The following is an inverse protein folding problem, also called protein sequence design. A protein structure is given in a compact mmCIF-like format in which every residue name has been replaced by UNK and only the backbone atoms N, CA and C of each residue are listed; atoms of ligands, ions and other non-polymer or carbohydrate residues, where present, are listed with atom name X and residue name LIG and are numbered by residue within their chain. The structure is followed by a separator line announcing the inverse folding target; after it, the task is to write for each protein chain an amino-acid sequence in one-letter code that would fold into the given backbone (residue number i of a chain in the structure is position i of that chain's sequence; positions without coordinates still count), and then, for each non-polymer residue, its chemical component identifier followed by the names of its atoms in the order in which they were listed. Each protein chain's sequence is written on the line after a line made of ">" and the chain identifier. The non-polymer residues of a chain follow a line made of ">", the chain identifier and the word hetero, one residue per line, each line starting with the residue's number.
data_IF_281551645926
#
_entry.id   IF_281551645926
#
_cell.length_a   1.000
_cell.length_b   1.000
_cell.length_c   1.000
_cell.angle_alpha   90.00
_cell.angle_beta   90.00
_cell.angle_gamma   90.00
#
_symmetry.space_group_name_H-M   'P 1'
#
loop_
_entity.id
_entity.type
_entity.pdbx_description
1 polymer ?
#
# COMPACT_ATOMS: atom_id res chain seq x y z
N UNK A 1 1.75 -14.09 -14.53
CA UNK A 1 2.47 -13.94 -13.41
C UNK A 1 1.82 -13.54 -11.34
N UNK A 2 2.02 -14.31 -10.85
CA UNK A 2 1.03 -14.39 -9.30
C UNK A 2 1.56 -13.06 -9.13
N UNK A 3 2.40 -12.32 -9.18
CA UNK A 3 2.42 -10.89 -8.29
C UNK A 3 1.35 -9.74 -9.03
N UNK A 4 1.62 -10.02 -10.34
CA UNK A 4 0.54 -9.27 -11.15
C UNK A 4 -0.52 -9.36 -10.80
N UNK A 5 -1.07 -10.20 -10.93
CA UNK A 5 -2.52 -10.73 -10.16
C UNK A 5 -3.21 -9.99 -8.69
N UNK A 6 -2.06 -10.43 -7.81
CA UNK A 6 -1.80 -9.96 -6.30
C UNK A 6 -1.97 -8.49 -6.38
N UNK A 7 -1.02 -7.38 -7.17
CA UNK A 7 -1.20 -6.51 -7.60
C UNK A 7 -2.61 -5.49 -7.89
N UNK A 8 -2.76 -5.94 -8.88
CA UNK A 8 -4.27 -5.80 -9.46
C UNK A 8 -5.45 -6.01 -8.83
N UNK A 9 -5.26 -7.34 -7.70
CA UNK A 9 -6.13 -7.67 -6.60
C UNK A 9 -6.32 -6.77 -4.81
N UNK A 10 -5.05 -6.06 -5.11
CA UNK A 10 -4.93 -5.06 -4.32
C UNK A 10 -4.92 -3.62 -4.64
N UNK A 11 -5.35 -3.56 -5.85
CA UNK A 11 -5.62 -2.01 -6.42
C UNK A 11 -7.04 -2.19 -6.50
N UNK A 12 -7.54 -3.26 -6.90
CA UNK A 12 -9.58 -3.41 -6.82
C UNK A 12 -10.12 -3.00 -5.34
N UNK A 13 -8.96 -3.80 -4.47
CA UNK A 13 -9.72 -3.67 -2.93
C UNK A 13 -9.50 -1.84 -2.64
N UNK A 14 -8.59 -1.19 -2.74
CA UNK A 14 -7.91 0.38 -2.63
C UNK A 14 -9.44 0.67 -3.36
N UNK A 15 -9.55 0.82 -4.60
CA UNK A 15 -10.33 1.32 -5.55
C UNK A 15 -11.87 1.31 -4.71
N UNK A 16 -12.10 -0.05 -4.30
CA UNK A 16 -13.24 0.15 -3.58
C UNK A 16 -13.80 0.85 -2.11
N UNK A 17 -12.79 0.78 -1.27
CA UNK A 17 -12.11 2.19 -0.50
C UNK A 17 -12.32 3.43 -0.65
N UNK A 18 -11.32 3.60 -1.19
CA UNK A 18 -10.89 5.06 -2.02
C UNK A 18 -11.31 5.21 -3.24
N UNK A 19 -12.82 5.61 -3.54
CA UNK A 19 -13.27 5.66 -5.11
C UNK A 19 -12.69 7.04 -5.67
N UNK A 20 -12.52 7.87 -4.12
CA UNK A 20 -11.99 9.08 -5.52
C UNK A 20 -10.07 9.45 -5.61
N UNK A 21 -9.62 8.36 -5.18
CA UNK A 21 -7.82 8.51 -5.09
C UNK A 21 -7.73 7.68 -6.85
N UNK A 22 -6.50 8.34 -7.41
CA UNK A 22 -6.27 7.85 -8.92
C UNK A 22 -5.10 6.74 -8.20
N UNK A 23 -5.20 5.30 -8.63
CA UNK A 23 -4.31 4.68 -7.69
C UNK A 23 -3.45 3.68 -9.51
N UNK A 24 -2.49 3.31 -8.58
CA UNK A 24 -1.19 3.17 -9.62
C UNK A 24 -0.63 2.15 -9.25
N UNK A 25 0.15 1.67 -10.09
CA UNK A 25 0.96 0.57 -9.32
C UNK A 25 2.24 -0.10 -10.53
N UNK A 26 3.60 0.04 -10.39
CA UNK A 26 4.63 -0.14 -10.64
C UNK A 26 5.98 -1.08 -9.62
N UNK A 27 6.21 -2.42 -10.81
CA UNK A 27 7.26 -3.39 -10.19
C UNK A 27 8.33 -2.65 -10.74
N UNK A 28 9.73 -2.77 -9.38
CA UNK A 28 11.01 -2.52 -9.86
C UNK A 28 11.95 -3.68 -9.44
N UNK A 29 13.05 -3.02 -9.40
CA UNK A 29 13.77 -4.15 -8.86
C UNK A 29 13.64 -5.01 -6.87
N UNK A 30 12.71 -5.51 -6.70
CA UNK A 30 13.16 -5.70 -5.51
C UNK A 30 11.77 -4.79 -4.76
N UNK A 31 11.45 -4.52 -5.15
CA UNK A 31 10.31 -3.31 -5.20
C UNK A 31 8.94 -3.57 -5.89
N UNK A 32 7.36 -3.25 -4.78
CA UNK A 32 6.43 -3.26 -5.73
C UNK A 32 6.14 -2.01 -5.25
N UNK A 33 5.65 -0.56 -6.25
CA UNK A 33 5.44 0.41 -5.83
C UNK A 33 3.90 0.63 -6.15
N UNK A 34 3.59 1.17 -4.67
CA UNK A 34 1.73 1.26 -5.15
C UNK A 34 1.51 3.20 -4.81
N UNK A 35 1.19 3.25 -5.67
CA UNK A 35 0.85 4.88 -5.44
C UNK A 35 -0.73 5.25 -5.53
N UNK A 36 -0.76 6.56 -4.57
CA UNK A 36 -2.07 6.77 -4.27
C UNK A 36 -2.39 8.32 -3.96
N UNK A 37 -3.18 8.71 -5.31
CA UNK A 37 -3.09 10.12 -5.33
C UNK A 37 -4.40 10.75 -4.82
N UNK A 38 -4.90 10.99 -3.52
CA UNK A 38 -5.89 11.10 -2.96
C UNK A 38 -5.77 13.19 -2.08
N UNK A 39 -6.29 13.67 -2.38
CA UNK A 39 -6.93 14.94 -1.68
C UNK A 39 -5.80 15.63 -2.55
N UNK A 40 -5.15 15.65 -3.62
CA UNK A 40 -3.70 17.12 -4.11
C UNK A 40 -2.48 15.74 -3.52
N UNK A 41 -2.55 14.68 -2.85
CA UNK A 41 -1.60 14.50 -2.18
C UNK A 41 -1.31 13.09 -2.66
N UNK A 42 0.11 13.02 -3.13
CA UNK A 42 0.62 12.00 -3.79
C UNK A 42 1.50 10.91 -2.51
N UNK A 43 0.94 9.50 -2.58
CA UNK A 43 1.00 8.44 -1.04
C UNK A 43 1.78 7.48 -2.10
N UNK A 44 3.35 7.43 -1.25
CA UNK A 44 3.77 6.31 -1.78
C UNK A 44 4.22 5.16 -1.28
N UNK A 45 3.60 3.58 -1.22
CA UNK A 45 3.83 2.59 -0.33
C UNK A 45 4.60 1.41 -1.01
N UNK A 46 5.98 1.28 -0.91
CA UNK A 46 7.01 0.26 -1.26
C UNK A 46 6.59 -1.16 -0.83
N UNK A 47 6.43 -1.92 -1.66
CA UNK A 47 6.20 -3.49 -0.94
C UNK A 47 8.15 -4.51 -1.08
N UNK A 48 8.11 -5.32 -0.44
CA UNK A 48 9.11 -5.75 -0.79
C UNK A 48 8.55 -7.11 -1.70
N UNK A 49 9.57 -8.01 -2.24
CA UNK A 49 9.71 -8.56 -2.55
C UNK A 49 8.50 -10.10 -1.88
N UNK A 50 9.77 -10.62 -0.76
CA UNK A 50 9.07 -11.88 0.00
C UNK A 50 7.85 -11.15 0.92
N UNK A 51 7.61 -9.62 1.24
CA UNK A 51 6.59 -9.31 1.76
C UNK A 51 5.52 -9.67 0.39
N UNK A 52 5.11 -9.36 -0.82
CA UNK A 52 4.10 -9.28 -1.50
C UNK A 52 4.24 -10.65 -1.81
N UNK A 53 5.22 -11.75 -1.72
CA UNK A 53 5.06 -13.00 -1.85
C UNK A 53 3.76 -13.59 -0.66
N UNK A 54 4.44 -13.32 0.18
CA UNK A 54 3.93 -14.19 1.52
C UNK A 54 2.60 -13.40 1.92
N UNK A 55 2.37 -12.04 1.55
CA UNK A 55 1.00 -11.62 2.21
C UNK A 55 -0.06 -11.85 1.09
N UNK A 56 -0.99 -11.83 1.50
CA UNK A 56 -2.23 -11.90 0.57
C UNK A 56 -2.54 -10.79 0.44
N UNK A 57 -3.64 -10.09 -0.49
CA UNK A 57 -4.02 -8.46 -1.61
C UNK A 57 -4.47 -8.04 -0.20
N UNK A 58 -5.63 -8.70 0.53
CA UNK A 58 -6.44 -8.86 1.83
C UNK A 58 -5.25 -7.31 2.52
N UNK A 59 -4.27 -8.42 3.32
CA UNK A 59 -3.75 -7.34 4.05
C UNK A 59 -2.54 -6.75 3.99
N UNK A 60 -2.18 -6.84 2.36
CA UNK A 60 -1.47 -5.34 1.88
C UNK A 60 -2.56 -4.69 1.64
N UNK A 61 -3.45 -4.59 1.13
CA UNK A 61 -4.60 -3.40 1.26
C UNK A 61 -5.01 -2.60 2.01
N UNK A 62 -5.03 -3.50 3.26
CA UNK A 62 -5.50 -2.93 4.70
C UNK A 62 -4.24 -2.53 5.03
N UNK A 63 -3.05 -2.34 5.18
CA UNK A 63 -1.68 -1.55 5.17
C UNK A 63 -1.36 -0.76 4.63
N UNK A 64 -1.78 -0.19 3.17
CA UNK A 64 -1.89 0.47 2.36
C UNK A 64 -3.03 1.70 2.51
N UNK A 65 -4.15 1.65 3.08
CA UNK A 65 -5.21 2.25 3.56
C UNK A 65 -5.12 2.52 4.78
N UNK A 66 -4.62 1.93 6.08
CA UNK A 66 -4.00 2.45 7.13
C UNK A 66 -3.05 3.82 6.70
N UNK A 67 -2.05 3.29 6.18
CA UNK A 67 -1.09 4.56 5.93
C UNK A 67 -2.13 5.42 5.55
N UNK A 68 -2.44 5.53 4.67
CA UNK A 68 -3.14 6.55 3.65
C UNK A 68 -3.91 7.59 4.00
N UNK A 69 -4.98 6.50 5.51
CA UNK A 69 -5.27 7.42 6.09
C UNK A 69 -4.73 8.26 7.24
N UNK A 70 -3.84 7.66 7.58
CA UNK A 70 -2.96 8.77 8.89
C UNK A 70 -2.22 9.44 7.75
N UNK A 71 -1.68 9.21 6.73
CA UNK A 71 -1.36 10.72 6.44
C UNK A 71 -1.94 11.59 5.82
N UNK A 72 -3.35 11.68 5.11
CA UNK A 72 -4.72 12.06 4.84
C UNK A 72 -4.65 13.02 6.45
N UNK A 73 -4.99 12.43 7.59
CA UNK A 73 -5.16 12.94 8.95
C UNK A 73 -4.22 14.52 8.49
N UNK A 74 -3.24 14.22 8.64
CA UNK A 74 -1.73 15.09 8.62
C UNK A 74 -1.64 15.51 7.86
N UNK A 75 -2.43 15.93 6.48
CA UNK A 75 -2.28 16.11 5.35
C UNK A 75 -0.71 16.53 4.70
N UNK A 76 -0.18 15.20 5.00
CA UNK A 76 0.78 14.91 4.49
C UNK A 76 1.55 14.10 4.03
N UNK A 77 2.47 14.43 2.60
CA UNK A 77 2.16 12.77 1.96
C UNK A 77 3.15 12.01 2.61
N UNK A 78 2.85 10.68 1.72
CA UNK A 78 4.00 9.46 2.95
C UNK A 78 4.89 9.12 1.82
N UNK A 79 5.81 8.23 1.73
CA UNK A 79 6.71 7.47 0.85
C UNK A 79 6.89 6.26 2.13
N UNK A 80 6.74 5.39 1.67
CA UNK A 80 7.21 4.33 3.25
C UNK A 80 7.78 3.00 2.44
N UNK A 81 8.44 2.69 3.16
CA UNK A 81 8.34 0.94 2.56
C UNK A 81 8.08 0.23 3.53
N UNK A 82 7.40 -0.95 3.01
CA UNK A 82 6.98 -2.35 4.27
C UNK A 82 7.68 -3.23 3.56
N UNK A 83 8.53 -4.17 4.47
CA UNK A 83 8.84 -5.10 4.17
C UNK A 83 9.14 -6.27 5.24
N UNK A 84 8.66 -7.30 4.96
CA UNK A 84 8.54 -8.49 6.05
C UNK A 84 9.12 -8.32 7.32
N UNK A 85 10.35 -7.98 7.73
CA UNK A 85 11.07 -7.34 8.88
C UNK A 85 9.96 -6.45 9.59
N UNK A 86 9.63 -5.41 8.76
CA UNK A 86 8.87 -4.04 9.78
C UNK A 86 7.22 -4.25 9.83
N UNK A 87 6.41 -5.68 8.68
CA UNK A 87 5.33 -5.89 8.40
C UNK A 87 4.14 -5.64 10.10
N UNK A 88 5.09 -6.57 10.97
CA UNK A 88 4.01 -6.62 12.30
C UNK A 88 3.77 -5.19 12.56
N UNK A 89 5.35 -4.86 12.68
CA UNK A 89 5.27 -3.05 14.07
C UNK A 89 4.65 -1.99 13.08
N UNK A 90 4.31 -2.34 11.47
CA UNK A 90 2.85 -1.55 10.96
C UNK A 90 1.91 -1.29 11.37
N UNK A 91 1.93 -2.78 11.59
CA UNK A 91 0.20 -2.96 11.40
C UNK A 91 -0.43 -2.41 13.13
N UNK A 92 0.62 -3.10 13.92
CA UNK A 92 0.24 -2.40 15.21
C UNK A 92 0.57 -1.11 15.26
N UNK A 93 1.54 -0.96 14.80
CA UNK A 93 1.03 1.40 14.44
C UNK A 93 -0.57 1.48 14.22
N UNK A 94 -1.01 0.94 13.16
CA UNK A 94 -2.32 1.42 12.30
C UNK A 94 -3.10 0.95 13.58
N UNK A 95 -2.77 0.20 14.34
CA UNK A 95 -4.60 -0.55 15.47
C UNK A 95 -4.62 0.66 16.28
N UNK A 96 -3.80 1.37 16.27
CA UNK A 96 -3.79 2.58 17.93
C UNK A 96 -4.03 3.82 16.57
#
# INVERSE_FOLDING_TARGET
>A
MKTDFKAASVLERLGQSLSDADLDYQAGEGIHEFTVRLGGMRHVINFSDDLMEKKNDKDLSVVILGIVERASTQSLPVHFMVRNDNFEKVMQALKH
#
